data_IF_256780943780
#
_entry.id   IF_256780943780
#
_cell.length_a   1.000
_cell.length_b   1.000
_cell.length_c   1.000
_cell.angle_alpha   90.00
_cell.angle_beta   90.00
_cell.angle_gamma   90.00
#
_symmetry.space_group_name_H-M   'P 1'
#
loop_
_entity.id
_entity.type
_entity.pdbx_description
1 polymer ?
#
# COMPACT_ATOMS: atom_id res chain seq x y z
N UNK A 1 -59.10 43.69 43.34
CA UNK A 1 -57.48 43.14 42.35
C UNK A 1 -57.26 42.24 43.55
N UNK A 2 -57.14 40.85 43.46
CA UNK A 2 -56.71 39.13 42.77
C UNK A 2 -55.02 39.82 43.20
N UNK A 3 -54.72 39.24 44.44
CA UNK A 3 -54.80 37.34 44.59
C UNK A 3 -53.77 36.82 44.75
N UNK A 4 -53.33 36.40 45.67
CA UNK A 4 -51.90 35.40 45.49
C UNK A 4 -52.02 34.30 47.12
N UNK A 5 -52.32 33.19 47.16
CA UNK A 5 -52.45 32.42 47.89
C UNK A 5 -51.60 31.19 47.65
N UNK A 6 -51.19 30.62 48.81
CA UNK A 6 -50.14 29.27 48.36
C UNK A 6 -48.67 29.18 49.21
N UNK A 7 -47.90 28.15 50.18
CA UNK A 7 -47.79 26.86 50.73
C UNK A 7 -46.76 26.85 50.14
N UNK A 8 -45.55 26.81 51.26
CA UNK A 8 -44.96 26.09 51.84
C UNK A 8 -44.49 24.65 51.44
N UNK A 9 -43.30 24.35 52.21
CA UNK A 9 -42.24 23.16 52.45
C UNK A 9 -42.10 22.23 50.95
N UNK A 10 -41.12 21.20 51.29
CA UNK A 10 -39.53 21.36 52.28
C UNK A 10 -38.62 20.13 50.82
N UNK A 11 -37.28 20.71 51.48
CA UNK A 11 -36.14 19.90 51.61
C UNK A 11 -35.71 19.12 50.24
N UNK A 12 -34.49 19.48 49.50
CA UNK A 12 -33.90 18.88 48.59
C UNK A 12 -32.34 19.67 49.04
N UNK A 13 -31.33 18.47 49.53
CA UNK A 13 -29.95 18.90 49.01
C UNK A 13 -29.77 18.85 47.35
N UNK A 14 -28.69 19.74 46.97
CA UNK A 14 -28.58 19.51 45.63
C UNK A 14 -27.02 18.83 45.61
N UNK A 15 -27.15 17.43 45.19
CA UNK A 15 -26.48 16.46 45.14
C UNK A 15 -25.31 16.75 43.45
N UNK A 16 -23.79 16.64 44.07
CA UNK A 16 -23.14 16.88 43.02
C UNK A 16 -23.51 16.07 41.75
N UNK A 17 -24.19 16.00 40.80
CA UNK A 17 -23.96 15.60 39.81
C UNK A 17 -22.62 15.53 39.15
N UNK A 18 -21.92 14.47 39.05
CA UNK A 18 -20.89 14.18 38.29
C UNK A 18 -21.10 14.25 36.95
N UNK A 19 -20.47 15.23 35.93
CA UNK A 19 -20.76 15.05 34.61
C UNK A 19 -20.60 13.35 34.44
N UNK A 20 -21.61 12.81 34.04
CA UNK A 20 -21.93 11.41 33.26
C UNK A 20 -22.45 11.71 31.74
N UNK A 21 -21.79 12.23 31.11
CA UNK A 21 -22.34 12.15 29.70
C UNK A 21 -21.70 10.46 29.20
N UNK A 22 -22.98 10.22 29.49
CA UNK A 22 -23.37 9.01 28.98
C UNK A 22 -23.19 8.78 27.64
N UNK A 23 -21.38 8.56 27.29
CA UNK A 23 -21.13 8.24 26.07
C UNK A 23 -22.34 7.46 25.33
N UNK A 24 -23.06 7.80 24.04
CA UNK A 24 -23.80 7.08 23.43
C UNK A 24 -22.57 6.07 22.85
N UNK A 25 -22.32 4.96 22.94
CA UNK A 25 -21.40 4.39 22.02
C UNK A 25 -22.84 4.64 20.83
N UNK A 26 -22.26 4.58 19.68
CA UNK A 26 -23.00 4.25 18.41
C UNK A 26 -23.11 2.79 18.52
N UNK A 27 -24.35 2.71 18.14
CA UNK A 27 -24.63 1.10 17.79
C UNK A 27 -23.60 0.72 16.82
N UNK A 28 -23.19 -0.31 17.24
CA UNK A 28 -22.37 -1.66 15.71
C UNK A 28 -22.84 -0.96 14.77
N UNK A 29 -22.49 -0.13 14.31
CA UNK A 29 -22.98 -0.32 12.61
C UNK A 29 -22.08 -1.22 11.88
N UNK A 30 -22.19 -2.54 11.24
CA UNK A 30 -21.82 -3.36 10.69
C UNK A 30 -22.09 -2.57 9.35
N UNK A 31 -20.76 -1.69 8.92
CA UNK A 31 -20.60 -0.65 8.11
C UNK A 31 -20.01 -1.69 6.83
N UNK A 32 -20.70 -1.96 5.68
CA UNK A 32 -20.36 -2.75 4.77
C UNK A 32 -18.81 -3.31 4.35
N UNK A 33 -19.09 -3.91 3.92
CA UNK A 33 -17.25 -4.02 3.77
C UNK A 33 -16.82 -3.59 2.65
N UNK A 34 -17.49 -3.37 1.83
CA UNK A 34 -17.21 -1.72 0.43
C UNK A 34 -16.64 -0.57 1.46
N UNK A 35 -18.02 -0.41 2.93
CA UNK A 35 -17.35 1.20 3.28
C UNK A 35 -16.25 1.03 3.75
N UNK A 36 -15.95 0.13 4.90
CA UNK A 36 -14.86 -0.33 5.51
C UNK A 36 -13.65 -0.35 4.51
N UNK A 37 -13.67 -0.92 3.32
CA UNK A 37 -12.66 -0.91 2.06
C UNK A 37 -12.08 0.50 1.62
N UNK A 38 -13.26 1.25 1.19
CA UNK A 38 -12.98 2.59 1.40
C UNK A 38 -12.28 3.61 2.21
N UNK A 39 -13.12 3.43 3.55
CA UNK A 39 -12.26 3.99 4.74
C UNK A 39 -11.47 3.94 4.71
N UNK A 40 -10.58 2.64 4.71
CA UNK A 40 -9.19 2.14 4.87
C UNK A 40 -8.03 2.87 3.50
N UNK A 41 -9.02 2.75 2.48
CA UNK A 41 -8.35 3.24 1.20
C UNK A 41 -8.26 5.23 1.57
N UNK A 42 -9.09 5.70 2.26
CA UNK A 42 -9.44 6.91 2.63
C UNK A 42 -7.89 7.13 3.12
N UNK A 43 -7.94 6.61 4.26
CA UNK A 43 -6.13 6.58 5.57
C UNK A 43 -5.24 6.46 4.35
N UNK A 44 -5.20 5.46 3.79
CA UNK A 44 -3.89 5.17 2.89
C UNK A 44 -3.47 6.68 2.06
N UNK A 45 -4.53 7.44 2.13
CA UNK A 45 -4.64 8.66 0.94
C UNK A 45 -4.17 10.02 2.14
N UNK A 46 -4.70 9.75 2.64
CA UNK A 46 -4.87 11.22 3.72
C UNK A 46 -3.76 10.98 4.62
N UNK A 47 -3.41 9.62 5.18
CA UNK A 47 -1.69 10.21 5.90
C UNK A 47 -1.01 9.07 5.59
N UNK A 48 0.53 9.44 5.30
CA UNK A 48 1.28 8.63 5.57
C UNK A 48 1.58 7.51 6.42
N UNK A 49 1.53 8.14 7.74
CA UNK A 49 1.61 7.58 8.98
C UNK A 49 0.11 6.18 9.34
N UNK A 50 -0.88 6.51 8.47
CA UNK A 50 -1.90 5.55 8.38
C UNK A 50 -1.48 4.48 7.82
N UNK A 51 -1.25 4.61 6.52
CA UNK A 51 -0.85 3.85 5.46
C UNK A 51 0.16 2.82 5.95
N UNK A 52 1.61 3.46 6.59
CA UNK A 52 2.39 2.39 7.58
C UNK A 52 1.93 1.40 8.34
N UNK A 53 0.62 2.38 9.34
CA UNK A 53 0.29 1.51 9.74
C UNK A 53 -0.53 0.00 9.63
N UNK A 54 -1.38 0.88 8.62
CA UNK A 54 -2.20 -0.58 7.73
C UNK A 54 -0.93 -1.86 7.20
N UNK A 55 0.17 -1.47 6.60
CA UNK A 55 0.75 -1.98 6.42
C UNK A 55 1.72 -3.06 7.12
N UNK A 56 2.06 -2.62 7.70
CA UNK A 56 2.49 -3.06 9.13
C UNK A 56 1.57 -4.38 9.88
N UNK A 57 0.42 -3.84 9.71
CA UNK A 57 -0.15 -4.89 10.43
C UNK A 57 -1.11 -5.94 9.35
N UNK A 58 -0.83 -5.49 7.76
CA UNK A 58 -1.04 -6.74 7.23
C UNK A 58 0.28 -7.36 7.37
N UNK A 59 1.54 -7.15 7.27
CA UNK A 59 2.49 -7.72 7.39
C UNK A 59 2.52 -8.79 8.80
N UNK A 60 1.88 -8.79 9.71
CA UNK A 60 2.02 -9.04 10.70
C UNK A 60 0.80 -10.19 11.06
N UNK A 61 -0.76 -9.50 10.15
CA UNK A 61 -1.72 -10.23 10.84
C UNK A 61 -2.00 -11.08 9.47
N UNK A 62 -1.64 -10.57 8.46
CA UNK A 62 -2.73 -10.97 7.06
C UNK A 62 -1.62 -10.93 5.98
N UNK A 63 -0.36 -12.06 6.26
CA UNK A 63 0.92 -12.67 5.32
C UNK A 63 0.91 -11.88 4.21
N UNK A 64 1.02 -10.14 4.57
CA UNK A 64 1.86 -8.99 3.76
C UNK A 64 0.72 -9.21 2.27
N UNK A 65 -0.77 -9.51 2.45
CA UNK A 65 -1.50 -8.74 1.51
C UNK A 65 -2.26 -7.85 1.95
N UNK A 66 -1.80 -6.77 1.65
CA UNK A 66 -1.81 -5.19 1.43
C UNK A 66 -3.27 -4.72 1.00
N UNK A 67 -4.11 -5.42 0.19
CA UNK A 67 -5.29 -5.01 -0.74
C UNK A 67 -6.30 -4.96 0.39
N UNK A 68 -7.05 -4.03 0.84
CA UNK A 68 -7.87 -4.05 1.69
C UNK A 68 -9.16 -5.41 0.82
N UNK A 69 -9.56 -4.95 -0.03
CA UNK A 69 -11.06 -5.98 -0.58
C UNK A 69 -10.53 -7.22 -0.30
N UNK A 70 -9.19 -8.05 -0.11
CA UNK A 70 -8.98 -9.29 -0.03
C UNK A 70 -9.35 -9.75 1.63
N UNK A 71 -9.59 -9.31 1.89
CA UNK A 71 -9.24 -8.96 3.81
C UNK A 71 -11.20 -9.19 3.91
N UNK A 72 -11.23 -10.05 4.93
CA UNK A 72 -12.91 -9.97 5.51
C UNK A 72 -13.12 -9.02 6.21
N UNK A 73 -14.29 -8.46 6.44
CA UNK A 73 -15.13 -7.03 7.30
C UNK A 73 -14.72 -7.26 8.52
N UNK A 74 -14.69 -8.23 9.42
CA UNK A 74 -13.94 -8.16 10.95
C UNK A 74 -12.99 -7.40 11.43
N UNK A 75 -12.40 -8.21 10.36
CA UNK A 75 -10.22 -7.68 10.32
C UNK A 75 -10.03 -6.43 9.76
N UNK A 76 -10.87 -5.59 8.63
CA UNK A 76 -10.77 -4.39 8.25
C UNK A 76 -11.50 -3.64 9.40
N UNK A 77 -13.01 -3.99 10.07
CA UNK A 77 -13.24 -3.42 11.24
C UNK A 77 -11.62 -2.91 12.57
N UNK A 78 -12.11 -4.34 12.97
CA UNK A 78 -10.88 -4.39 13.76
C UNK A 78 -9.43 -3.33 13.91
N UNK A 79 -8.98 -3.38 12.63
CA UNK A 79 -8.24 -2.36 12.41
C UNK A 79 -8.59 -0.73 12.21
N UNK A 80 -9.55 -0.27 11.85
CA UNK A 80 -10.37 0.93 11.89
C UNK A 80 -10.61 1.06 13.11
N UNK A 81 -11.16 0.36 13.77
CA UNK A 81 -10.69 0.68 15.42
C UNK A 81 -10.27 1.12 16.43
N UNK A 82 -9.07 -0.16 16.32
CA UNK A 82 -7.82 0.13 16.70
C UNK A 82 -7.08 1.41 16.29
N UNK A 83 -7.09 1.80 15.15
CA UNK A 83 -6.19 2.60 14.49
C UNK A 83 -6.98 4.29 15.07
N UNK A 84 -8.04 4.12 15.39
CA UNK A 84 -9.07 5.28 15.51
C UNK A 84 -9.04 5.17 17.54
N UNK A 85 -8.86 4.25 18.25
CA UNK A 85 -8.00 4.06 19.55
C UNK A 85 -6.81 5.06 19.72
N UNK A 86 -6.22 4.94 18.85
CA UNK A 86 -4.55 4.82 18.96
C UNK A 86 -3.76 3.92 19.09
N UNK A 87 -4.27 2.43 19.37
CA UNK A 87 -3.28 1.49 19.48
C UNK A 87 -2.09 0.76 18.35
N UNK A 88 -2.79 1.16 16.86
CA UNK A 88 -2.40 0.99 16.09
C UNK A 88 -1.33 2.32 15.58
N UNK A 89 0.26 2.65 16.30
CA UNK A 89 0.93 3.55 15.66
C UNK A 89 1.74 3.32 14.63
N UNK A 90 2.25 3.56 13.33
CA UNK A 90 3.21 3.54 12.70
C UNK A 90 4.99 3.37 13.36
N UNK A 91 5.59 2.01 13.20
CA UNK A 91 7.02 2.67 14.08
C UNK A 91 7.93 3.36 13.19
N UNK A 92 7.73 3.78 12.10
CA UNK A 92 8.47 4.56 11.53
C UNK A 92 9.03 6.07 11.79
N UNK A 93 8.64 6.80 12.43
CA UNK A 93 8.92 7.38 13.33
C UNK A 93 10.10 7.23 14.57
N UNK A 94 11.13 7.95 13.52
CA UNK A 94 12.36 7.86 14.26
C UNK A 94 11.89 8.82 15.34
N UNK A 95 12.60 8.34 16.81
CA UNK A 95 12.53 9.78 17.99
C UNK A 95 13.10 10.97 17.59
N UNK A 96 12.36 11.86 17.96
CA UNK A 96 12.67 13.40 17.91
C UNK A 96 13.09 13.37 19.30
N UNK A 97 14.91 13.57 18.84
CA UNK A 97 15.10 14.08 20.08
C UNK A 97 15.63 15.47 20.06
N UNK A 98 15.22 16.04 21.72
CA UNK A 98 15.08 17.03 21.86
C UNK A 98 15.77 17.38 22.29
N UNK A 99 16.71 18.92 21.80
CA UNK A 99 17.28 19.62 22.24
C UNK A 99 18.37 19.47 22.80
N UNK A 100 19.86 19.93 21.90
CA UNK A 100 21.02 20.89 22.80
C UNK A 100 21.71 21.90 21.64
N UNK A 101 22.43 22.33 22.23
CA UNK A 101 22.51 23.82 21.62
C UNK A 101 23.61 23.79 20.38
N UNK A 102 23.86 24.66 19.67
CA UNK A 102 24.54 25.13 18.15
C UNK A 102 26.16 25.26 18.99
N UNK A 103 27.09 25.45 18.15
CA UNK A 103 28.15 26.11 17.37
C UNK A 103 28.13 27.23 16.49
N UNK A 104 28.48 28.01 17.00
CA UNK A 104 28.38 29.31 15.79
C UNK A 104 30.02 29.22 14.71
N UNK A 105 30.07 30.19 14.09
CA UNK A 105 30.67 29.56 12.09
C UNK A 105 31.32 29.96 12.27
N UNK A 106 32.38 29.31 11.56
CA UNK A 106 33.71 28.91 10.32
C UNK A 106 33.02 29.21 8.97
N UNK A 107 32.58 30.15 8.76
CA UNK A 107 32.58 30.22 7.12
C UNK A 107 34.20 30.94 6.62
N UNK A 108 34.73 30.13 5.58
CA UNK A 108 35.38 30.75 3.87
C UNK A 108 35.79 29.52 4.09
N UNK A 109 35.49 29.25 2.42
CA UNK A 109 36.66 28.32 1.69
C UNK A 109 36.45 27.30 1.04
N UNK A 110 35.26 26.86 -0.22
CA UNK A 110 35.41 26.08 -1.54
C UNK A 110 34.18 25.55 -2.10
N UNK A 111 33.68 24.83 -2.93
CA UNK A 111 32.78 25.46 -3.74
C UNK A 111 31.88 24.05 -3.60
N UNK A 112 30.11 24.29 -4.28
CA UNK A 112 29.78 23.23 -4.26
C UNK A 112 29.52 22.07 -4.54
N UNK A 113 30.04 21.22 -4.05
CA UNK A 113 30.08 20.08 -4.24
C UNK A 113 30.07 19.34 -3.25
N UNK A 114 28.94 17.88 -3.05
CA UNK A 114 29.32 16.92 -2.65
C UNK A 114 28.19 16.75 -0.73
N UNK A 115 26.88 17.18 -0.95
CA UNK A 115 26.14 16.78 0.12
C UNK A 115 26.12 15.44 -0.06
N UNK A 116 26.87 14.23 0.48
CA UNK A 116 26.90 13.19 0.99
C UNK A 116 28.31 12.59 2.43
N UNK A 117 27.12 13.03 3.38
CA UNK A 117 28.29 12.47 4.91
C UNK A 117 28.79 11.28 4.57
N UNK A 118 29.91 10.71 5.68
CA UNK A 118 31.04 10.09 5.61
C UNK A 118 30.66 8.22 5.47
N UNK A 119 29.23 8.04 5.28
CA UNK A 119 28.81 6.57 4.38
C UNK A 119 28.82 6.05 3.45
N UNK A 120 29.13 7.30 2.07
CA UNK A 120 29.42 6.56 0.83
C UNK A 120 30.35 5.98 0.84
N UNK A 121 31.43 6.03 1.37
CA UNK A 121 32.63 5.06 1.29
C UNK A 121 33.37 3.49 1.26
N UNK A 122 32.05 2.71 2.39
CA UNK A 122 31.72 1.67 2.84
C UNK A 122 30.37 0.89 2.11
N UNK A 123 30.40 1.49 0.74
CA UNK A 123 29.26 0.59 0.06
C UNK A 123 30.33 -0.45 -1.20
N UNK A 124 31.21 -0.04 -1.57
CA UNK A 124 32.02 -0.71 -2.42
C UNK A 124 33.08 -2.08 -2.45
N UNK A 125 32.62 -2.54 -0.95
CA UNK A 125 33.26 -3.84 -0.37
C UNK A 125 32.30 -5.09 -0.22
N UNK A 126 31.22 -5.12 -0.16
CA UNK A 126 30.10 -6.38 0.14
C UNK A 126 28.66 -6.17 -0.85
N UNK A 127 29.31 -7.07 -1.54
CA UNK A 127 27.96 -8.23 -3.14
C UNK A 127 26.77 -7.22 -3.13
N UNK A 128 26.90 -6.91 -4.50
CA UNK A 128 25.62 -6.32 -5.15
C UNK A 128 24.46 -7.99 -4.71
N UNK A 129 23.63 -7.17 -3.71
CA UNK A 129 22.47 -7.87 -3.73
C UNK A 129 21.19 -8.25 -4.31
N UNK A 130 20.18 -8.42 -4.45
CA UNK A 130 19.26 -9.43 -5.27
C UNK A 130 18.56 -8.10 -6.43
N UNK A 131 18.71 -6.73 -5.89
CA UNK A 131 18.22 -5.76 -6.89
C UNK A 131 18.03 -6.04 -8.17
N UNK A 132 19.60 -6.50 -8.45
CA UNK A 132 19.65 -6.67 -10.20
C UNK A 132 19.37 -7.39 -10.99
N UNK A 133 18.58 -8.37 -10.47
CA UNK A 133 17.92 -9.89 -11.18
C UNK A 133 16.32 -9.34 -11.10
N UNK A 134 15.88 -8.58 -10.21
CA UNK A 134 14.40 -8.12 -10.38
C UNK A 134 14.02 -7.15 -11.18
N UNK A 135 14.79 -6.24 -11.42
CA UNK A 135 14.85 -5.40 -13.06
C UNK A 135 14.76 -6.20 -14.60
N UNK A 136 15.38 -7.47 -13.85
CA UNK A 136 15.49 -7.98 -15.84
C UNK A 136 14.29 -8.38 -15.56
N UNK A 137 13.35 -9.43 -14.48
CA UNK A 137 11.88 -10.01 -14.62
C UNK A 137 11.19 -8.80 -14.90
N UNK A 138 11.17 -7.60 -14.27
CA UNK A 138 10.19 -6.61 -14.66
C UNK A 138 10.47 -6.18 -16.43
N UNK A 139 11.77 -6.13 -17.04
CA UNK A 139 12.01 -5.43 -18.06
C UNK A 139 11.16 -6.70 -19.77
N UNK A 140 11.24 -7.83 -19.11
CA UNK A 140 10.38 -8.53 -20.26
C UNK A 140 8.86 -8.55 -19.68
N UNK A 141 8.39 -8.89 -18.65
CA UNK A 141 7.24 -8.89 -18.14
C UNK A 141 6.86 -7.40 -19.00
N UNK A 142 7.45 -6.39 -19.00
CA UNK A 142 7.14 -5.26 -19.48
C UNK A 142 6.65 -5.08 -21.05
N UNK A 143 7.66 -5.52 -21.35
CA UNK A 143 7.22 -6.06 -23.07
C UNK A 143 6.13 -6.48 -23.69
N UNK A 144 5.61 -7.96 -22.80
CA UNK A 144 4.36 -8.39 -22.90
C UNK A 144 3.06 -7.64 -22.70
N UNK A 145 3.63 -6.92 -21.84
CA UNK A 145 2.31 -5.34 -21.23
C UNK A 145 2.72 -4.70 -22.34
N UNK A 146 3.37 -4.09 -22.94
CA UNK A 146 3.75 -3.39 -23.90
C UNK A 146 2.68 -4.01 -25.55
N UNK A 147 2.73 -4.89 -25.28
CA UNK A 147 2.44 -5.70 -27.04
C UNK A 147 1.22 -6.15 -26.61
N UNK A 148 0.60 -6.50 -25.40
CA UNK A 148 -0.83 -6.33 -25.00
C UNK A 148 -1.30 -4.95 -24.81
N UNK A 149 -1.23 -4.18 -24.74
CA UNK A 149 -1.73 -2.35 -25.31
C UNK A 149 -1.97 -2.00 -26.04
N UNK A 150 -0.93 -2.82 -27.32
CA UNK A 150 -0.56 -2.37 -28.49
C UNK A 150 -1.76 -3.38 -29.73
N UNK A 151 -1.74 -4.21 -28.96
CA UNK A 151 -2.09 -5.39 -30.15
C UNK A 151 -2.75 -6.60 -29.45
N UNK A 152 -4.44 -6.91 -29.89
CA UNK A 152 -5.14 -7.30 -29.66
C UNK A 152 -4.80 -9.03 -29.65
N UNK A 153 -4.52 -9.74 -31.01
CA UNK A 153 -3.45 -10.72 -31.37
C UNK A 153 -2.08 -11.17 -30.35
N UNK A 154 -1.89 -9.86 -30.15
CA UNK A 154 -0.52 -10.19 -28.82
C UNK A 154 -1.22 -10.71 -27.74
N UNK A 155 -2.42 -10.37 -27.26
CA UNK A 155 -3.07 -10.42 -26.40
C UNK A 155 -3.66 -11.58 -26.14
N UNK A 156 -4.40 -11.88 -27.62
CA UNK A 156 -4.95 -13.43 -27.51
C UNK A 156 -3.77 -14.53 -27.02
N UNK A 157 -2.97 -14.43 -28.20
CA UNK A 157 -1.48 -15.01 -27.87
C UNK A 157 -0.93 -15.71 -26.50
N UNK A 158 -0.90 -14.80 -25.75
CA UNK A 158 -0.39 -14.36 -25.11
C UNK A 158 -1.39 -15.57 -23.65
N UNK A 159 -2.61 -15.33 -23.77
CA UNK A 159 -3.55 -15.77 -22.84
C UNK A 159 -3.59 -17.42 -23.30
N UNK A 160 -3.40 -17.74 -24.46
CA UNK A 160 -3.47 -18.99 -25.24
C UNK A 160 -1.91 -19.53 -24.90
N UNK A 161 -1.46 -19.16 -24.66
CA UNK A 161 0.38 -19.80 -24.11
C UNK A 161 0.08 -19.64 -22.72
N UNK A 162 -0.30 -18.93 -22.21
CA UNK A 162 -0.65 -18.82 -20.81
C UNK A 162 -1.61 -20.15 -20.48
N UNK A 163 -2.62 -20.35 -20.97
CA UNK A 163 -3.85 -21.17 -20.87
C UNK A 163 -2.67 -22.91 -21.29
N UNK A 164 -1.76 -22.68 -22.44
CA UNK A 164 -1.67 -24.09 -22.61
C UNK A 164 0.08 -24.68 -21.65
N UNK A 165 0.69 -23.91 -21.27
CA UNK A 165 2.43 -23.99 -20.56
C UNK A 165 2.01 -23.31 -19.55
N UNK A 166 1.34 -22.50 -19.32
CA UNK A 166 1.35 -21.60 -17.37
C UNK A 166 0.16 -22.14 -16.92
N UNK A 167 0.02 -21.71 -15.26
CA UNK A 167 -0.79 -22.07 -14.38
C UNK A 167 -2.22 -21.01 -14.77
N UNK A 168 -2.39 -20.49 -15.99
CA UNK A 168 -3.38 -19.70 -16.02
C UNK A 168 -3.98 -18.47 -15.66
N UNK A 169 -2.93 -17.94 -15.01
CA UNK A 169 -2.71 -16.09 -14.40
C UNK A 169 -2.38 -15.79 -15.96
N UNK A 170 -2.88 -14.65 -16.35
CA UNK A 170 -3.00 -13.32 -17.10
C UNK A 170 -2.06 -12.76 -17.34
N UNK A 171 -1.16 -12.55 -16.18
CA UNK A 171 -0.63 -11.46 -15.19
C UNK A 171 0.86 -11.83 -15.78
N UNK A 172 1.80 -11.21 -17.03
CA UNK A 172 3.02 -11.70 -16.94
C UNK A 172 4.21 -11.39 -15.98
N UNK A 173 3.66 -10.44 -14.77
CA UNK A 173 4.71 -10.57 -13.91
C UNK A 173 4.71 -11.75 -12.94
N UNK A 174 3.60 -12.40 -12.97
CA UNK A 174 3.94 -13.62 -12.12
C UNK A 174 4.40 -14.83 -12.68
N UNK A 175 4.89 -14.69 -13.70
CA UNK A 175 5.86 -15.61 -14.09
C UNK A 175 7.33 -15.23 -14.27
N UNK A 176 8.35 -16.52 -14.60
CA UNK A 176 9.78 -15.95 -14.13
C UNK A 176 10.02 -15.94 -16.32
N UNK A 177 11.44 -15.27 -16.09
CA UNK A 177 12.27 -14.85 -17.21
C UNK A 177 12.31 -16.18 -18.34
N UNK A 178 12.54 -17.41 -18.17
CA UNK A 178 12.72 -18.33 -18.49
C UNK A 178 11.44 -18.54 -19.42
N UNK A 179 10.33 -18.30 -18.74
CA UNK A 179 9.16 -18.53 -19.80
C UNK A 179 8.77 -17.40 -20.19
N UNK A 180 8.19 -16.49 -19.73
CA UNK A 180 8.53 -14.94 -20.68
C UNK A 180 9.41 -14.85 -22.23
N UNK A 181 10.45 -15.63 -21.77
CA UNK A 181 11.84 -15.45 -23.47
C UNK A 181 10.91 -16.39 -23.82
N UNK A 182 10.57 -17.68 -23.75
CA UNK A 182 9.93 -18.70 -24.49
C UNK A 182 8.56 -18.47 -25.27
N UNK A 183 8.08 -17.27 -24.68
CA UNK A 183 6.81 -17.03 -25.40
C UNK A 183 6.90 -15.70 -26.60
N UNK A 184 8.27 -15.09 -26.34
CA UNK A 184 8.78 -14.04 -27.17
C UNK A 184 9.12 -14.98 -28.26
N UNK A 185 10.04 -16.28 -27.66
CA UNK A 185 10.54 -16.64 -28.79
C UNK A 185 9.58 -17.88 -29.66
N UNK A 186 8.79 -18.14 -28.96
CA UNK A 186 8.03 -18.92 -29.95
C UNK A 186 6.63 -17.91 -30.84
N UNK A 187 6.49 -16.36 -30.35
CA UNK A 187 6.13 -15.68 -31.15
C UNK A 187 7.11 -15.65 -32.66
N UNK A 188 8.27 -15.31 -32.54
CA UNK A 188 9.26 -15.18 -33.03
C UNK A 188 9.07 -16.30 -34.46
N UNK A 189 9.40 -17.47 -33.90
CA UNK A 189 9.17 -18.69 -35.00
C UNK A 189 8.12 -18.64 -35.64
N UNK A 190 6.90 -18.29 -34.93
CA UNK A 190 5.42 -18.17 -36.06
C UNK A 190 5.90 -17.21 -36.92
N UNK A 191 6.18 -16.30 -36.79
CA UNK A 191 6.48 -15.11 -37.44
C UNK A 191 7.34 -15.41 -38.42
N UNK A 192 8.41 -16.09 -38.08
CA UNK A 192 9.44 -16.31 -39.35
C UNK A 192 8.75 -17.53 -40.14
N UNK A 193 8.06 -17.87 -39.95
CA UNK A 193 7.54 -19.39 -40.37
C UNK A 193 6.10 -19.01 -41.35
N UNK A 194 5.75 -17.59 -41.31
CA UNK A 194 4.42 -17.45 -41.66
C UNK A 194 5.22 -16.27 -42.82
N UNK A 195 5.76 -15.34 -42.65
CA UNK A 195 7.06 -14.98 -43.38
C UNK A 195 7.41 -15.41 -44.77
N UNK A 196 8.20 -16.74 -43.90
CA UNK A 196 8.70 -17.36 -45.23
C UNK A 196 7.43 -18.05 -46.11
N UNK A 197 6.87 -18.50 -45.57
CA UNK A 197 5.44 -19.51 -46.18
C UNK A 197 5.23 -17.76 -47.28
N UNK A 198 4.83 -16.81 -47.21
CA UNK A 198 4.80 -16.20 -47.87
C UNK A 198 5.33 -15.23 -48.63
N UNK A 199 7.01 -15.19 -48.62
CA UNK A 199 8.04 -15.03 -49.45
C UNK A 199 7.73 -16.11 -50.20
N UNK A 200 7.62 -17.48 -50.68
CA UNK A 200 7.60 -18.38 -51.43
C UNK A 200 6.37 -18.82 -52.47
N UNK A 201 5.42 -17.87 -52.17
CA UNK A 201 4.02 -17.75 -52.83
C UNK A 201 4.27 -16.28 -54.21
N UNK A 202 5.49 -15.46 -53.96
CA UNK A 202 5.77 -14.35 -54.63
C UNK A 202 6.85 -14.80 -55.64
#
# INVERSE_FOLDING_TARGET
LKGSLAQLCPTAHPLLLVCSLSARRPARQMASKAALVDQIKGFQRADADAKQAWWEYCDKHLQGVKDPNRHEPDVLQLFVDSYMAGGITSTKRAPVRSAAPAPTPAYFGGPLTAAWGPYAAQAAAYGAGPALVKAEIGTLAEAVKMGQRRSQHWKTAWQSYVALYGSGFNDPSKYDDPFISGFLDYLGQLGTADLNAAAAEQ
#
